data_IF_425390670730
#
_entry.id   IF_425390670730
#
_cell.length_a   1.000
_cell.length_b   1.000
_cell.length_c   1.000
_cell.angle_alpha   90.00
_cell.angle_beta   90.00
_cell.angle_gamma   90.00
#
_symmetry.space_group_name_H-M   'P 1'
#
loop_
_entity.id
_entity.type
_entity.pdbx_description
1 polymer ?
#
# COMPACT_ATOMS: atom_id res chain seq x y z
N UNK A 1 -1.74 17.21 -9.05
CA UNK A 1 -1.20 17.17 -7.25
C UNK A 1 -1.56 15.22 -7.32
N UNK A 2 -0.37 14.79 -7.85
CA UNK A 2 -0.23 13.44 -7.67
C UNK A 2 0.22 12.88 -6.09
N UNK A 3 -0.68 12.31 -4.98
CA UNK A 3 -0.78 12.10 -3.91
C UNK A 3 -0.20 10.33 -3.75
N UNK A 4 1.13 10.45 -3.45
CA UNK A 4 1.62 8.85 -3.52
C UNK A 4 1.43 8.42 -2.42
N UNK A 5 0.57 7.28 -2.44
CA UNK A 5 -0.02 6.66 -1.22
C UNK A 5 1.24 5.39 -0.81
N UNK A 6 2.24 5.17 -0.12
CA UNK A 6 2.90 3.96 0.21
C UNK A 6 2.17 2.84 1.55
N UNK A 7 2.06 1.86 0.73
CA UNK A 7 1.90 0.69 1.47
C UNK A 7 2.60 0.13 1.87
N UNK A 8 2.09 -1.10 3.35
CA UNK A 8 3.11 -1.19 4.34
C UNK A 8 1.94 -2.90 4.65
N UNK A 9 2.73 -4.08 4.62
CA UNK A 9 2.66 -5.32 5.54
C UNK A 9 3.25 -5.62 6.87
N UNK A 10 2.75 -5.98 7.43
CA UNK A 10 3.20 -6.56 9.01
C UNK A 10 3.04 -8.12 9.20
N UNK A 11 2.56 -8.59 8.26
CA UNK A 11 1.94 -10.02 8.66
C UNK A 11 3.25 -11.05 9.25
N UNK A 12 4.61 -10.60 8.52
CA UNK A 12 5.48 -11.33 9.16
C UNK A 12 6.32 -11.07 10.32
N UNK A 13 5.69 -9.92 11.24
CA UNK A 13 6.06 -9.40 12.14
C UNK A 13 7.19 -8.38 11.86
N UNK A 14 7.66 -7.73 10.33
CA UNK A 14 8.34 -6.75 10.25
C UNK A 14 7.25 -6.73 9.44
N UNK A 15 7.08 -4.82 9.50
CA UNK A 15 6.67 -3.41 8.13
C UNK A 15 7.44 -4.08 6.90
N UNK A 16 6.90 -5.07 6.01
CA UNK A 16 7.03 -4.88 4.19
C UNK A 16 6.57 -3.83 3.63
N UNK A 17 7.29 -3.47 2.75
CA UNK A 17 6.76 -2.34 1.85
C UNK A 17 6.09 -2.82 0.55
N UNK A 18 4.67 -2.47 0.58
CA UNK A 18 4.38 -3.29 -0.54
C UNK A 18 4.28 -1.69 -1.80
N UNK A 19 4.86 -2.37 -2.76
CA UNK A 19 4.86 -1.79 -3.75
C UNK A 19 3.58 -1.44 -5.15
N UNK A 20 2.81 -0.55 -4.55
CA UNK A 20 1.74 -0.33 -5.71
C UNK A 20 2.26 0.47 -6.89
N UNK A 21 2.47 0.45 -8.02
CA UNK A 21 2.63 0.33 -9.27
C UNK A 21 2.27 1.91 -9.54
N UNK A 22 3.24 2.81 -9.48
CA UNK A 22 3.10 4.35 -9.36
C UNK A 22 2.14 4.53 -10.23
N UNK A 23 2.26 3.84 -12.22
CA UNK A 23 1.70 4.15 -12.94
C UNK A 23 0.05 3.71 -13.40
N UNK A 24 -0.29 3.36 -12.38
CA UNK A 24 -1.75 2.79 -12.55
C UNK A 24 -2.79 3.70 -12.33
N UNK A 25 -3.17 4.93 -13.25
CA UNK A 25 -4.24 5.66 -13.41
C UNK A 25 -4.96 4.59 -13.88
N UNK A 26 -6.15 4.44 -13.39
CA UNK A 26 -7.42 3.71 -13.80
C UNK A 26 -7.87 2.45 -13.05
N UNK A 27 -8.47 2.83 -11.68
CA UNK A 27 -8.81 1.34 -11.61
C UNK A 27 -8.44 0.25 -10.25
N UNK A 28 -8.29 0.71 -9.09
CA UNK A 28 -8.39 -0.42 -8.10
C UNK A 28 -7.35 -1.66 -7.99
N UNK A 29 -6.22 -1.82 -8.61
CA UNK A 29 -5.41 -2.81 -7.95
C UNK A 29 -4.83 -2.09 -6.52
N UNK A 30 -5.51 -2.44 -5.14
CA UNK A 30 -5.29 -2.56 -3.84
C UNK A 30 -3.82 -3.51 -4.04
N UNK A 31 -2.84 -3.44 -3.37
CA UNK A 31 -1.33 -3.85 -3.05
C UNK A 31 -1.99 -4.84 -2.39
N UNK A 32 -1.52 -6.05 -2.81
CA UNK A 32 -1.41 -7.38 -2.18
C UNK A 32 -0.17 -7.51 -1.40
N UNK A 33 0.01 -7.73 -0.69
CA UNK A 33 0.95 -8.68 0.63
C UNK A 33 1.64 -9.77 -0.03
N UNK A 34 2.78 -9.95 -0.81
CA UNK A 34 3.32 -11.45 -1.34
C UNK A 34 3.35 -12.61 -0.78
N UNK A 35 3.48 -12.00 0.77
CA UNK A 35 3.33 -13.05 2.28
C UNK A 35 2.09 -13.62 2.86
N UNK A 36 1.28 -12.77 2.79
CA UNK A 36 -0.11 -13.43 3.31
C UNK A 36 -1.48 -13.02 2.49
N UNK A 37 -0.83 -12.36 1.70
CA UNK A 37 -2.17 -12.23 0.74
C UNK A 37 -3.33 -11.23 0.93
N UNK A 38 -2.55 -10.19 1.89
CA UNK A 38 -3.35 -9.48 2.64
C UNK A 38 -3.96 -7.87 1.97
N UNK A 39 -4.78 -7.80 1.40
CA UNK A 39 -5.16 -6.14 1.00
C UNK A 39 -5.60 -5.51 1.65
N UNK A 40 -5.28 -3.94 1.55
CA UNK A 40 -6.21 -2.82 2.44
C UNK A 40 -7.90 -3.37 2.66
N UNK A 41 -8.52 -3.47 1.55
CA UNK A 41 -9.71 -4.36 1.13
C UNK A 41 -9.94 -5.36 1.78
N UNK A 42 -8.92 -6.43 2.04
CA UNK A 42 -9.42 -7.74 2.60
C UNK A 42 -7.97 -8.46 3.44
N UNK A 43 -8.18 -7.23 4.98
CA UNK A 43 -7.32 -7.56 5.64
C UNK A 43 -7.84 -7.66 6.98
N UNK A 44 -8.33 -9.28 7.34
CA UNK A 44 -9.28 -9.02 8.87
C UNK A 44 -8.65 -8.62 10.03
N UNK A 45 -7.37 -8.57 9.68
CA UNK A 45 -6.23 -8.82 10.30
C UNK A 45 -5.59 -7.25 10.75
N UNK A 46 -5.75 -5.97 10.42
CA UNK A 46 -5.58 -4.58 10.38
C UNK A 46 -3.92 -4.80 10.31
N UNK A 47 -3.02 -5.64 9.39
CA UNK A 47 -1.84 -6.03 9.38
C UNK A 47 -1.40 -4.84 7.79
N UNK A 48 -1.99 -4.33 7.32
CA UNK A 48 -2.01 -3.51 5.94
C UNK A 48 -1.96 -2.15 6.77
N UNK A 49 -1.21 -1.03 6.23
CA UNK A 49 -1.12 0.08 6.76
C UNK A 49 -0.30 1.04 5.24
N UNK A 50 -0.75 2.35 5.18
CA UNK A 50 -0.29 3.11 4.44
C UNK A 50 0.15 4.36 4.82
N UNK A 51 0.85 5.33 3.89
CA UNK A 51 1.31 6.56 4.48
C UNK A 51 1.52 7.09 3.10
N UNK A 52 1.13 8.29 3.23
CA UNK A 52 0.75 9.64 2.06
C UNK A 52 1.53 10.35 2.24
N UNK A 53 2.64 10.72 0.75
CA UNK A 53 3.88 10.93 0.91
C UNK A 53 2.89 12.51 -0.18
N UNK A 54 2.58 13.75 0.23
CA UNK A 54 2.59 14.73 -0.38
C UNK A 54 4.03 15.15 -0.72
N UNK A 55 4.01 15.53 -2.57
CA UNK A 55 4.99 15.88 -3.32
C UNK A 55 4.31 17.09 -3.57
N UNK A 56 5.07 18.28 -2.34
CA UNK A 56 4.71 19.05 -2.42
C UNK A 56 5.98 19.91 -3.74
N UNK A 57 5.94 20.03 -4.92
CA UNK A 57 7.08 20.53 -5.50
C UNK A 57 6.73 22.21 -6.05
N UNK A 58 6.47 23.14 -5.01
CA UNK A 58 6.42 24.69 -5.78
C UNK A 58 8.03 24.75 -5.89
#
# INVERSE_FOLDING_TARGET
>A
MTVYRQWFCKCSGKALELVGDPHIEEESLEPTCPRCGATPSSDPKHTISFKDRDNYSD
#
